data_IF_601781385553
#
_entry.id   IF_601781385553
#
_cell.length_a   1.000
_cell.length_b   1.000
_cell.length_c   1.000
_cell.angle_alpha   90.00
_cell.angle_beta   90.00
_cell.angle_gamma   90.00
#
_symmetry.space_group_name_H-M   'P 1'
#
loop_
_entity.id
_entity.type
_entity.pdbx_description
1 polymer ?
#
# COMPACT_ATOMS: atom_id res chain seq x y z
N UNK A 1 4.56 -11.25 8.44
CA UNK A 1 3.98 -10.24 8.01
C UNK A 1 2.99 -10.81 7.98
N UNK A 2 1.63 -9.48 8.01
CA UNK A 2 0.24 -10.03 7.94
C UNK A 2 -0.16 -10.33 6.51
N UNK A 3 -0.60 -11.21 6.19
CA UNK A 3 -1.08 -11.64 4.78
C UNK A 3 -1.86 -10.29 4.09
N UNK A 4 -3.06 -9.65 4.77
CA UNK A 4 -3.10 -8.39 4.50
C UNK A 4 -2.08 -7.12 4.09
N UNK A 5 -0.65 -7.09 4.55
CA UNK A 5 -0.02 -5.96 4.13
C UNK A 5 0.62 -7.15 2.46
N UNK A 6 0.86 -7.99 2.78
CA UNK A 6 1.36 -8.44 1.39
C UNK A 6 0.84 -8.35 0.25
N UNK A 7 -0.84 -8.56 0.82
CA UNK A 7 -1.64 -8.43 -0.52
C UNK A 7 -1.77 -7.24 -1.06
N UNK A 8 -1.87 -6.27 -0.10
CA UNK A 8 -2.08 -4.83 -0.19
C UNK A 8 -0.52 -4.42 -0.81
N UNK A 9 0.95 -4.58 -0.61
CA UNK A 9 2.04 -4.32 -1.23
C UNK A 9 1.68 -4.42 -2.92
N UNK A 10 1.13 -5.93 -2.77
CA UNK A 10 1.28 -6.67 -4.25
C UNK A 10 -0.13 -5.47 -5.00
N UNK A 11 -1.14 -5.40 -4.69
CA UNK A 11 -2.15 -4.66 -4.91
C UNK A 11 -1.57 -3.01 -6.11
N UNK A 12 -0.66 -2.57 -4.64
CA UNK A 12 -0.05 -0.86 -5.08
C UNK A 12 1.08 -1.31 -6.28
N UNK A 13 2.09 -2.24 -6.30
CA UNK A 13 2.86 -2.64 -7.14
C UNK A 13 2.02 -2.71 -8.43
N UNK A 14 0.66 -3.61 -8.82
CA UNK A 14 0.31 -4.19 -9.28
C UNK A 14 -0.47 -2.05 -10.52
N UNK A 15 -1.09 -1.90 -9.51
CA UNK A 15 -1.67 -0.26 -9.78
C UNK A 15 -0.31 1.23 -10.53
N UNK A 16 0.89 1.10 -9.85
CA UNK A 16 1.66 1.73 -10.80
C UNK A 16 2.26 0.99 -11.52
N UNK A 17 2.00 0.13 -11.69
CA UNK A 17 3.20 -0.51 -12.95
C UNK A 17 3.02 -0.48 -14.29
N UNK A 18 4.34 0.37 -14.43
CA UNK A 18 4.21 0.78 -16.20
C UNK A 18 3.70 2.44 -16.39
N UNK A 19 2.94 2.68 -14.82
CA UNK A 19 2.74 4.38 -14.81
C UNK A 19 4.17 4.90 -14.99
N UNK A 20 4.13 6.28 -15.60
CA UNK A 20 5.35 7.34 -15.39
C UNK A 20 4.41 8.04 -14.76
N UNK A 21 5.79 8.95 -13.67
CA UNK A 21 5.19 9.70 -12.77
C UNK A 21 3.93 10.68 -12.89
N UNK A 22 4.39 11.26 -14.11
CA UNK A 22 3.49 11.98 -14.27
C UNK A 22 1.89 11.16 -14.78
N UNK A 23 1.84 10.42 -15.47
CA UNK A 23 0.57 10.05 -15.34
C UNK A 23 -0.12 9.56 -13.92
N UNK A 24 0.82 9.02 -13.19
CA UNK A 24 0.34 8.88 -12.04
C UNK A 24 -0.17 9.96 -10.77
N UNK A 25 0.38 11.25 -11.27
CA UNK A 25 0.01 12.81 -10.78
C UNK A 25 -1.30 12.98 -11.44
N UNK A 26 -1.63 12.97 -12.72
CA UNK A 26 -2.81 12.96 -13.19
C UNK A 26 -4.20 11.73 -12.76
N UNK A 27 -3.78 10.41 -11.99
CA UNK A 27 -4.81 9.59 -12.12
C UNK A 27 -4.79 9.34 -10.27
N UNK A 28 -6.48 10.34 -10.33
CA UNK A 28 -6.68 10.64 -9.08
C UNK A 28 -7.30 8.92 -8.39
N UNK A 29 -7.58 8.21 -9.46
CA UNK A 29 -8.22 6.73 -8.74
C UNK A 29 -7.60 6.27 -8.55
N UNK A 30 -6.32 6.09 -9.40
CA UNK A 30 -5.10 5.14 -8.73
C UNK A 30 -4.52 5.68 -7.70
N UNK A 31 -3.93 6.98 -7.47
CA UNK A 31 -3.53 7.33 -5.81
C UNK A 31 -4.80 7.10 -4.47
N UNK A 32 -5.94 7.05 -4.87
CA UNK A 32 -6.75 6.62 -4.38
C UNK A 32 -6.81 5.16 -3.86
N UNK A 33 -6.60 4.44 -4.71
CA UNK A 33 -6.35 3.07 -4.49
C UNK A 33 -4.97 2.86 -4.01
N UNK A 34 -4.10 3.28 -4.23
CA UNK A 34 -2.72 3.45 -3.39
C UNK A 34 -2.74 4.02 -1.60
N UNK A 35 -3.54 5.05 -1.58
CA UNK A 35 -3.59 5.77 -0.23
C UNK A 35 -4.49 4.70 0.48
N UNK A 36 -5.43 3.77 -0.29
CA UNK A 36 -6.49 2.95 0.43
C UNK A 36 -5.26 1.52 1.11
N UNK A 37 -4.78 1.46 0.08
CA UNK A 37 -3.70 0.23 0.25
C UNK A 37 -2.53 0.57 1.59
N UNK A 38 -2.47 1.47 1.09
CA UNK A 38 -1.49 1.74 2.44
C UNK A 38 -2.11 2.18 4.14
N UNK A 39 -3.50 2.31 3.78
CA UNK A 39 -4.13 2.59 4.92
C UNK A 39 -4.27 0.72 5.61
N UNK A 40 -4.33 0.04 4.85
CA UNK A 40 -4.60 -1.09 4.90
C UNK A 40 -2.96 -2.03 5.79
N UNK A 41 -1.86 -1.60 5.34
CA UNK A 41 -0.67 -1.85 5.78
C UNK A 41 -0.44 -1.51 6.88
N UNK A 42 -1.05 -0.05 7.17
CA UNK A 42 -0.62 0.59 8.62
C UNK A 42 -1.37 0.19 9.63
N UNK A 43 -2.61 -0.37 9.53
CA UNK A 43 -3.84 -0.74 10.27
C UNK A 43 -3.03 -2.66 10.61
N UNK A 44 -2.41 -3.05 9.72
CA UNK A 44 -2.01 -4.47 9.91
C UNK A 44 -0.27 -4.42 10.69
N UNK A 45 0.36 -3.25 11.11
CA UNK A 45 1.61 -2.93 11.27
C UNK A 45 1.16 -2.32 12.47
N UNK A 46 0.14 -2.09 13.13
CA UNK A 46 -0.19 -1.35 14.27
C UNK A 46 -0.28 -2.68 15.18
N UNK A 47 -0.79 -3.71 14.61
CA UNK A 47 -1.24 -4.60 15.38
C UNK A 47 0.28 -5.93 15.58
N UNK A 48 1.39 -5.64 14.92
CA UNK A 48 2.06 -6.28 15.19
C UNK A 48 2.87 -6.48 17.11
N UNK A 49 3.13 -7.04 17.25
CA UNK A 49 3.45 -6.98 18.89
C UNK A 49 4.68 -6.50 19.26
N UNK A 50 4.69 -5.79 20.55
CA UNK A 50 6.20 -4.57 20.72
C UNK A 50 7.25 -4.99 20.49
N UNK A 51 7.20 -6.58 20.75
CA UNK A 51 8.41 -7.28 21.05
C UNK A 51 9.06 -6.89 19.48
N UNK A 52 8.41 -7.30 18.37
CA UNK A 52 9.26 -7.11 16.78
C UNK A 52 9.57 -5.67 16.83
N UNK A 53 8.74 -4.41 17.33
CA UNK A 53 8.71 -2.91 17.10
C UNK A 53 10.06 -2.75 17.55
N UNK A 54 11.01 -3.19 17.06
CA UNK A 54 12.75 -1.97 17.80
C UNK A 54 12.51 -0.92 16.91
#
# INVERSE_FOLDING_TARGET
MSDDMVESTVKIENYVQGLTHDAFLTDSKTQDAVVRNLETIGEAARRIPEEIRT
#
